data_IF_258414700778
#
_entry.id   IF_258414700778
#
_cell.length_a   1.000
_cell.length_b   1.000
_cell.length_c   1.000
_cell.angle_alpha   90.00
_cell.angle_beta   90.00
_cell.angle_gamma   90.00
#
_symmetry.space_group_name_H-M   'P 1'
#
loop_
_entity.id
_entity.type
_entity.pdbx_description
1 polymer ?
#
# COMPACT_ATOMS: atom_id res chain seq x y z
N UNK A 1 20.74 -22.27 -40.38
CA UNK A 1 19.00 -22.24 -40.14
C UNK A 1 18.40 -22.23 -38.63
N UNK A 2 18.56 -20.95 -38.52
CA UNK A 2 17.78 -20.54 -37.42
C UNK A 2 16.29 -20.79 -36.37
N UNK A 3 16.70 -20.97 -35.47
CA UNK A 3 15.82 -20.68 -34.33
C UNK A 3 15.71 -20.14 -33.19
N UNK A 4 15.59 -18.92 -33.19
CA UNK A 4 15.85 -17.83 -32.38
C UNK A 4 14.43 -18.24 -31.12
N UNK A 5 14.23 -18.85 -30.19
CA UNK A 5 12.99 -19.07 -29.10
C UNK A 5 12.67 -17.47 -28.84
N UNK A 6 11.87 -16.75 -28.71
CA UNK A 6 11.25 -15.99 -28.49
C UNK A 6 11.47 -16.07 -26.97
N UNK A 7 11.79 -15.14 -26.02
CA UNK A 7 11.97 -14.85 -24.74
C UNK A 7 11.26 -13.40 -24.22
N UNK A 8 10.06 -13.33 -25.00
CA UNK A 8 9.48 -12.31 -24.86
C UNK A 8 8.76 -12.45 -23.28
N UNK A 9 9.63 -11.73 -22.79
CA UNK A 9 9.30 -11.84 -21.16
C UNK A 9 7.93 -11.49 -20.50
N UNK A 10 7.20 -12.44 -19.67
CA UNK A 10 5.85 -11.73 -18.87
C UNK A 10 5.35 -10.34 -17.65
N UNK A 11 5.52 -9.80 -18.96
CA UNK A 11 5.96 -8.43 -18.31
C UNK A 11 4.39 -7.64 -17.92
N UNK A 12 3.69 -8.03 -18.21
CA UNK A 12 1.67 -7.95 -17.97
C UNK A 12 0.91 -8.50 -16.89
N UNK A 13 1.74 -9.26 -16.03
CA UNK A 13 1.55 -9.98 -14.75
C UNK A 13 0.99 -8.94 -13.81
N UNK A 14 -0.39 -8.96 -12.69
CA UNK A 14 0.01 -8.26 -12.07
C UNK A 14 0.58 -8.83 -10.96
N UNK A 15 1.20 -7.78 -10.06
CA UNK A 15 2.36 -8.32 -9.03
C UNK A 15 2.38 -8.59 -7.60
N UNK A 16 1.19 -7.50 -7.55
CA UNK A 16 0.19 -7.77 -6.23
C UNK A 16 -1.53 -7.09 -6.35
N UNK A 17 -2.46 -7.34 -5.23
CA UNK A 17 -3.76 -6.93 -6.03
C UNK A 17 -3.99 -5.37 -5.47
N UNK A 18 -3.17 -5.07 -4.87
CA UNK A 18 -3.28 -3.43 -4.35
C UNK A 18 -2.05 -2.87 -5.27
N UNK A 19 -1.06 -3.23 -5.60
CA UNK A 19 0.29 -2.65 -6.54
C UNK A 19 0.04 -3.13 -7.77
N UNK A 20 -0.14 -3.92 -8.56
CA UNK A 20 -0.49 -3.89 -9.35
C UNK A 20 0.65 -4.25 -10.05
N UNK A 21 0.93 -3.62 -11.46
CA UNK A 21 1.88 -4.04 -12.73
C UNK A 21 2.68 -3.26 -12.38
N UNK A 22 4.34 -3.06 -12.63
CA UNK A 22 4.80 -1.88 -13.22
C UNK A 22 4.43 -1.30 -14.43
N UNK A 23 4.82 0.11 -14.44
CA UNK A 23 4.87 0.69 -16.07
C UNK A 23 6.14 0.61 -16.32
N UNK A 24 6.51 0.84 -17.70
CA UNK A 24 7.82 1.04 -18.15
C UNK A 24 8.10 2.63 -18.33
N UNK A 25 9.11 2.90 -17.74
CA UNK A 25 9.77 4.35 -17.95
C UNK A 25 11.18 4.87 -18.10
N UNK A 26 11.56 5.59 -18.97
CA UNK A 26 12.59 6.25 -19.21
C UNK A 26 13.12 7.31 -18.46
N UNK A 27 12.20 7.47 -17.25
CA UNK A 27 12.98 8.13 -16.35
C UNK A 27 13.66 7.55 -14.89
N UNK A 28 13.95 8.29 -14.30
CA UNK A 28 14.69 7.69 -12.51
C UNK A 28 13.40 7.91 -11.51
N UNK A 29 12.61 7.06 -12.04
CA UNK A 29 11.41 6.63 -11.40
C UNK A 29 10.13 5.34 -11.66
N UNK A 30 10.39 4.64 -10.81
CA UNK A 30 9.47 3.34 -10.73
C UNK A 30 7.99 3.79 -10.25
N UNK A 31 7.51 3.25 -11.12
CA UNK A 31 6.22 3.48 -11.64
C UNK A 31 5.14 2.36 -11.13
N UNK A 32 4.11 1.97 -10.53
CA UNK A 32 3.69 1.13 -10.61
C UNK A 32 2.16 1.55 -10.98
N UNK A 33 0.93 0.73 -10.92
CA UNK A 33 -0.14 0.57 -11.54
C UNK A 33 -1.38 -0.29 -11.07
N UNK A 34 -2.21 -0.13 -10.29
CA UNK A 34 -3.36 -0.82 -10.13
C UNK A 34 -4.55 -0.31 -10.42
N UNK A 35 -5.78 -1.42 -10.63
CA UNK A 35 -6.99 -0.88 -10.64
C UNK A 35 -7.83 -1.91 -9.38
N UNK A 36 -8.20 -0.91 -8.60
CA UNK A 36 -9.10 -1.33 -7.25
C UNK A 36 -10.57 -0.91 -7.24
N UNK A 37 -11.28 -1.75 -6.88
CA UNK A 37 -12.72 -1.45 -6.31
C UNK A 37 -13.53 -1.72 -5.37
N UNK A 38 -14.68 -1.12 -4.61
CA UNK A 38 -14.48 -1.19 -3.63
C UNK A 38 -14.95 -3.16 -2.74
N UNK A 39 -15.21 -3.81 -4.11
CA UNK A 39 -15.16 -4.97 -3.98
C UNK A 39 -13.94 -5.94 -4.29
N UNK A 40 -12.86 -5.34 -4.36
CA UNK A 40 -12.03 -6.23 -5.61
C UNK A 40 -10.75 -5.46 -4.54
N UNK A 41 -9.74 -5.31 -4.54
CA UNK A 41 -10.04 -7.06 -3.60
C UNK A 41 -10.80 -6.77 -2.84
N UNK A 42 -11.32 -8.20 -2.17
CA UNK A 42 -12.77 -8.22 -1.56
C UNK A 42 -12.97 -7.15 0.16
N UNK A 43 -11.37 -7.65 1.08
CA UNK A 43 -11.13 -6.89 2.31
C UNK A 43 -11.95 -5.07 2.19
N UNK A 44 -11.39 -4.87 0.85
CA UNK A 44 -11.65 -3.27 0.94
C UNK A 44 -13.30 -2.64 1.29
N UNK A 45 -14.29 -3.22 1.04
CA UNK A 45 -15.51 -3.40 1.79
C UNK A 45 -15.81 -3.55 3.05
N UNK A 46 -14.71 -3.69 3.62
CA UNK A 46 -14.85 -4.19 4.82
C UNK A 46 -14.47 -2.85 5.71
N UNK A 47 -13.66 -2.14 4.98
CA UNK A 47 -12.82 -0.96 6.05
C UNK A 47 -13.57 0.43 5.91
N UNK A 48 -15.09 0.51 6.65
CA UNK A 48 -15.88 1.55 6.52
C UNK A 48 -15.72 2.67 7.75
N UNK A 49 -15.36 3.73 6.88
CA UNK A 49 -15.36 5.02 7.63
C UNK A 49 -16.91 5.95 8.01
N UNK A 50 -17.80 6.42 8.34
CA UNK A 50 -18.90 7.25 8.39
C UNK A 50 -19.79 6.74 7.39
N UNK A 51 -19.80 5.51 7.00
CA UNK A 51 -20.79 4.50 6.15
C UNK A 51 -20.25 4.57 4.70
N UNK A 52 -18.89 4.61 4.32
CA UNK A 52 -18.25 4.87 3.46
C UNK A 52 -17.09 4.10 3.65
N UNK A 53 -16.69 3.39 2.23
CA UNK A 53 -15.33 2.69 2.35
C UNK A 53 -14.07 3.67 1.46
N UNK A 54 -13.37 3.54 2.45
CA UNK A 54 -12.36 4.00 2.41
C UNK A 54 -10.66 3.35 2.44
N UNK A 55 -9.91 3.30 1.59
CA UNK A 55 -8.69 2.18 1.79
C UNK A 55 -7.73 2.17 2.49
N UNK A 56 -7.61 1.71 3.69
CA UNK A 56 -7.19 1.29 4.71
C UNK A 56 -5.66 1.77 4.64
N UNK A 57 -5.26 2.74 6.00
CA UNK A 57 -4.05 3.39 6.03
C UNK A 57 -2.66 2.09 5.75
N UNK A 58 -3.04 0.43 5.78
CA UNK A 58 -2.30 -0.28 6.08
C UNK A 58 -2.18 -0.77 4.46
N UNK A 59 -3.04 0.01 3.59
CA UNK A 59 -3.22 -0.88 2.35
C UNK A 59 -1.70 0.23 1.50
N UNK A 60 -2.17 1.41 1.83
CA UNK A 60 -0.62 2.21 1.58
C UNK A 60 0.88 1.55 2.16
N UNK A 61 0.77 1.46 3.06
CA UNK A 61 2.25 0.82 3.79
C UNK A 61 2.35 -0.04 3.28
N UNK A 62 1.64 -1.74 2.32
CA UNK A 62 1.74 -2.36 1.72
C UNK A 62 1.78 -2.40 0.75
N UNK A 63 1.12 -1.36 0.03
CA UNK A 63 1.70 -0.57 -1.48
C UNK A 63 3.20 -0.66 -1.96
N UNK A 64 3.65 -0.05 -0.59
CA UNK A 64 5.07 0.90 -0.92
C UNK A 64 6.16 -0.17 -0.42
N UNK A 65 5.88 -0.72 0.59
CA UNK A 65 7.07 -2.26 1.12
C UNK A 65 6.60 -3.05 -0.46
N UNK A 66 5.45 -3.55 -0.87
CA UNK A 66 5.91 -4.57 -1.87
C UNK A 66 6.44 -3.62 -2.95
N UNK A 67 6.29 -2.13 -3.38
CA UNK A 67 7.49 -1.51 -4.61
C UNK A 67 8.78 -1.91 -4.21
N UNK A 68 9.44 -1.57 -3.03
CA UNK A 68 10.43 -1.79 -3.43
C UNK A 68 11.13 -3.10 -2.71
N UNK A 69 10.30 -4.20 -2.69
CA UNK A 69 10.75 -5.59 -2.50
C UNK A 69 10.63 -5.57 -3.93
N UNK A 70 9.83 -5.38 -5.11
CA UNK A 70 9.58 -5.91 -5.88
C UNK A 70 11.12 -5.56 -6.89
N UNK A 71 11.82 -4.41 -6.34
CA UNK A 71 13.35 -3.98 -7.18
C UNK A 71 14.42 -4.31 -6.19
N UNK A 72 14.43 -5.10 -4.99
CA UNK A 72 15.57 -5.79 -4.50
C UNK A 72 15.16 -6.73 -3.75
N UNK A 73 16.41 -7.84 -3.30
CA UNK A 73 16.05 -9.30 -2.91
C UNK A 73 16.25 -8.59 -1.36
N UNK A 74 16.02 -7.59 -0.62
CA UNK A 74 16.34 -7.41 0.58
C UNK A 74 14.48 -7.13 0.98
N UNK A 75 14.60 -7.88 2.11
CA UNK A 75 13.36 -7.89 3.42
C UNK A 75 13.22 -6.32 4.30
N UNK A 76 14.75 -6.37 4.30
CA UNK A 76 14.45 -5.42 5.81
C UNK A 76 14.49 -3.66 5.16
N UNK A 77 13.39 -3.38 4.06
CA UNK A 77 12.88 -1.86 4.32
C UNK A 77 11.94 -1.42 5.24
N UNK A 78 12.41 0.04 5.66
CA UNK A 78 11.64 0.57 6.92
C UNK A 78 11.10 1.72 6.10
N UNK A 79 9.70 1.55 6.58
CA UNK A 79 8.89 2.84 6.43
C UNK A 79 9.01 3.96 7.13
N UNK A 80 9.53 5.17 6.88
CA UNK A 80 9.91 6.16 7.64
C UNK A 80 8.80 7.44 7.03
N UNK A 81 8.27 8.79 8.02
CA UNK A 81 7.74 9.81 7.66
C UNK A 81 6.46 9.50 7.14
N UNK A 82 6.05 8.36 7.36
CA UNK A 82 4.12 8.08 6.53
C UNK A 82 3.52 9.44 6.41
N UNK A 83 3.12 9.94 5.43
CA UNK A 83 1.89 10.81 6.19
C UNK A 83 0.63 10.39 4.95
N UNK A 84 -0.48 10.48 5.63
CA UNK A 84 -1.85 9.91 4.60
C UNK A 84 -2.26 11.83 4.15
N UNK A 85 -2.88 12.23 3.39
CA UNK A 85 -2.96 13.77 3.31
C UNK A 85 -4.26 13.30 2.85
N UNK A 86 -5.24 12.58 2.22
CA UNK A 86 -6.66 12.20 2.12
C UNK A 86 -6.90 11.32 1.60
N UNK A 87 -8.20 10.79 2.69
CA UNK A 87 -8.70 9.78 2.33
C UNK A 87 -9.00 9.15 1.17
N UNK A 88 -8.63 8.14 0.40
CA UNK A 88 -9.30 7.68 -0.64
C UNK A 88 -10.71 7.03 -0.38
N UNK A 89 -11.37 7.71 -0.85
CA UNK A 89 -13.32 6.83 -1.16
C UNK A 89 -13.19 6.25 -2.08
N UNK A 90 -13.86 5.20 -1.49
CA UNK A 90 -14.20 3.85 -2.79
C UNK A 90 -15.84 3.90 -3.09
N UNK A 91 -16.13 4.49 -4.53
CA UNK A 91 -17.46 4.87 -4.52
C UNK A 91 -18.00 3.58 -5.70
N UNK A 92 -18.93 3.08 -5.08
CA UNK A 92 -19.72 2.24 -5.58
C UNK A 92 -19.85 2.07 -6.77
N UNK A 93 -19.25 0.89 -7.60
CA UNK A 93 -19.65 0.40 -9.20
C UNK A 93 -18.41 1.51 -10.08
N UNK A 94 -17.45 2.20 -9.07
CA UNK A 94 -16.44 2.93 -9.76
C UNK A 94 -14.91 1.87 -9.86
N UNK A 95 -14.34 2.12 -10.85
CA UNK A 95 -12.86 1.50 -10.85
C UNK A 95 -11.98 3.18 -10.19
N UNK A 96 -11.58 2.64 -9.23
CA UNK A 96 -9.93 3.84 -8.51
C UNK A 96 -8.94 3.26 -9.48
N UNK A 97 -8.23 3.96 -10.40
CA UNK A 97 -7.07 3.71 -10.94
C UNK A 97 -5.88 4.29 -9.77
N UNK A 98 -4.69 3.45 -8.96
CA UNK A 98 -3.78 3.79 -8.68
C UNK A 98 -2.49 3.93 -8.50
N UNK A 99 -1.62 5.09 -8.73
CA UNK A 99 0.13 4.80 -9.04
C UNK A 99 0.50 5.09 -7.69
N UNK A 100 1.56 3.87 -7.59
CA UNK A 100 2.60 4.25 -6.62
C UNK A 100 3.96 4.45 -7.29
N UNK A 101 4.48 5.34 -6.88
CA UNK A 101 5.76 6.32 -7.50
C UNK A 101 7.10 5.86 -6.69
N UNK A 102 8.11 5.66 -6.71
CA UNK A 102 9.22 5.25 -6.36
C UNK A 102 10.15 6.20 -6.45
N UNK A 103 10.38 6.91 -6.02
CA UNK A 103 11.48 7.86 -6.38
C UNK A 103 13.37 7.64 -5.44
N UNK A 104 14.05 7.56 -6.75
CA UNK A 104 15.66 6.86 -6.07
C UNK A 104 15.64 8.22 -5.42
N UNK A 105 16.24 8.01 -3.95
CA UNK A 105 17.20 8.87 -3.65
C UNK A 105 18.45 8.21 -3.24
N UNK A 106 18.87 7.33 -3.31
CA UNK A 106 20.07 6.25 -3.36
C UNK A 106 19.67 4.94 -3.25
N UNK A 107 21.13 4.28 -3.27
CA UNK A 107 20.86 2.94 -3.48
C UNK A 107 20.75 2.44 -2.35
N UNK A 108 20.44 2.46 -0.82
CA UNK A 108 19.25 2.44 -0.02
C UNK A 108 18.15 3.23 0.49
N UNK A 109 17.30 3.85 -0.27
CA UNK A 109 16.68 5.10 -0.14
C UNK A 109 15.79 5.23 -1.51
N UNK A 110 14.37 5.48 -1.34
CA UNK A 110 13.52 6.01 -2.10
C UNK A 110 12.61 6.96 -1.63
N UNK A 111 11.46 7.55 -2.03
CA UNK A 111 10.81 8.43 -1.44
C UNK A 111 9.56 7.41 -2.12
N UNK A 112 8.73 7.90 -1.28
CA UNK A 112 7.15 7.36 -2.61
C UNK A 112 5.98 7.77 -2.19
N UNK A 113 5.33 8.01 -3.23
CA UNK A 113 3.92 8.66 -3.31
C UNK A 113 2.98 7.53 -4.02
N UNK A 114 1.66 7.68 -3.74
CA UNK A 114 0.51 7.00 -4.16
C UNK A 114 -0.58 8.17 -4.18
N UNK A 115 -0.64 8.00 -5.27
CA UNK A 115 -2.04 8.90 -5.80
C UNK A 115 -2.87 8.11 -6.98
N UNK A 116 -4.30 8.83 -6.67
CA UNK A 116 -5.31 8.32 -7.68
C UNK A 116 -4.83 9.36 -9.09
N UNK A 117 -5.22 7.93 -10.19
CA UNK A 117 -5.48 8.89 -11.41
C UNK A 117 -6.23 9.23 -12.20
N UNK A 118 -7.16 10.52 -12.46
CA UNK A 118 -8.28 10.49 -13.26
C UNK A 118 -8.02 10.80 -14.53
N UNK A 119 -8.81 11.23 -15.64
CA UNK A 119 -8.03 11.30 -16.62
C UNK A 119 -8.48 12.58 -17.33
N UNK A 120 -7.44 12.68 -18.15
CA UNK A 120 -7.34 14.76 -18.43
C UNK A 120 -6.62 15.44 -17.07
N UNK A 121 -6.20 14.55 -16.67
CA UNK A 121 -5.67 15.80 -14.95
C UNK A 121 -3.95 16.18 -15.93
N UNK A 122 -4.02 17.63 -15.22
CA UNK A 122 -2.74 18.52 -15.73
C UNK A 122 -1.63 18.19 -13.86
N UNK A 123 -0.22 18.33 -14.27
CA UNK A 123 0.45 17.80 -13.29
C UNK A 123 0.09 18.60 -12.00
N UNK A 124 -0.27 19.65 -12.07
CA UNK A 124 -1.10 20.66 -11.01
C UNK A 124 -1.91 19.35 -10.26
N UNK A 125 -2.75 18.98 -11.11
CA UNK A 125 -3.91 18.62 -10.31
C UNK A 125 -3.67 16.50 -10.03
N UNK A 126 -2.66 16.34 -10.27
CA UNK A 126 -2.20 15.16 -10.04
C UNK A 126 -1.49 15.56 -8.75
N UNK A 127 -0.72 16.61 -8.26
CA UNK A 127 -0.11 16.92 -7.31
C UNK A 127 -1.35 16.64 -6.01
N UNK A 128 -2.39 16.96 -6.59
CA UNK A 128 -3.31 17.59 -5.43
C UNK A 128 -4.12 16.24 -4.95
N UNK A 129 -3.76 15.10 -5.72
CA UNK A 129 -4.68 13.62 -5.73
C UNK A 129 -3.70 12.72 -5.34
N UNK A 130 -2.43 13.26 -4.55
CA UNK A 130 -1.84 12.11 -3.80
C UNK A 130 -2.46 12.23 -2.62
N UNK A 131 -2.85 10.74 -2.27
CA UNK A 131 -3.28 10.36 -0.67
C UNK A 131 -2.18 9.63 -0.09
N UNK A 132 -1.40 9.25 -0.09
CA UNK A 132 -0.40 9.09 0.81
C UNK A 132 0.86 8.98 0.32
N UNK A 133 2.36 9.22 1.20
CA UNK A 133 3.73 9.58 0.87
C UNK A 133 4.20 9.02 2.03
N UNK A 134 5.90 8.77 1.87
CA UNK A 134 6.49 8.61 2.78
C UNK A 134 8.02 8.36 1.92
N UNK A 135 9.07 7.41 3.26
CA UNK A 135 10.54 7.26 2.45
C UNK A 135 10.79 5.81 2.72
N UNK A 136 11.38 5.59 2.44
CA UNK A 136 11.55 3.87 2.59
C UNK A 136 13.29 3.45 2.56
N UNK A 137 13.74 3.18 3.83
CA UNK A 137 14.96 3.03 4.01
C UNK A 137 15.41 1.52 4.40
N UNK A 138 16.61 1.19 3.63
CA UNK A 138 17.07 -0.06 3.92
C UNK A 138 17.80 0.04 5.10
N UNK A 139 17.58 -0.61 6.45
CA UNK A 139 17.89 -0.56 7.36
C UNK A 139 18.51 -1.91 7.83
N UNK A 140 19.66 -2.14 8.26
CA UNK A 140 20.07 -3.72 8.66
C UNK A 140 18.88 -3.51 10.11
N UNK A 141 17.89 -4.22 10.19
CA UNK A 141 17.76 -4.43 11.52
C UNK A 141 18.00 -5.10 12.52
N UNK A 142 18.79 -4.42 13.26
CA UNK A 142 19.40 -5.57 14.62
C UNK A 142 17.93 -6.18 15.06
N UNK A 143 17.41 -7.28 14.60
CA UNK A 143 16.42 -7.98 15.59
C UNK A 143 17.24 -8.35 16.64
N UNK A 144 18.46 -8.48 17.18
CA UNK A 144 19.08 -8.72 18.62
C UNK A 144 18.20 -9.33 19.16
N UNK A 145 18.50 -10.73 19.92
CA UNK A 145 17.22 -11.77 20.30
C UNK A 145 16.48 -11.21 21.48
N UNK A 146 15.73 -10.65 21.39
CA UNK A 146 14.98 -9.84 22.10
C UNK A 146 14.29 -10.95 22.28
N UNK A 147 14.28 -11.95 22.69
CA UNK A 147 13.12 -12.97 22.67
C UNK A 147 12.36 -12.50 24.16
N UNK A 148 11.19 -11.61 23.74
CA UNK A 148 10.19 -10.85 24.57
C UNK A 148 9.53 -12.47 24.90
N UNK A 149 9.09 -12.87 26.58
CA UNK A 149 8.15 -13.82 27.03
C UNK A 149 6.67 -13.20 26.62
N UNK A 150 6.24 -13.60 25.51
CA UNK A 150 5.01 -13.68 25.80
C UNK A 150 4.06 -13.64 27.18
N UNK A 151 4.03 -14.49 27.61
CA UNK A 151 3.31 -14.30 29.62
C UNK A 151 3.30 -13.46 30.42
N UNK A 152 4.70 -12.84 29.90
CA UNK A 152 5.15 -11.45 30.59
C UNK A 152 4.59 -10.27 30.07
N UNK A 153 3.94 -10.31 28.99
CA UNK A 153 3.50 -9.16 27.99
C UNK A 153 2.01 -9.56 28.26
N UNK A 154 1.72 -11.01 28.10
CA UNK A 154 -0.13 -11.25 28.51
C UNK A 154 -0.23 -10.63 29.83
N UNK A 155 0.59 -10.74 30.94
CA UNK A 155 -0.20 -10.89 32.15
C UNK A 155 0.01 -9.52 32.60
N UNK A 156 0.35 -8.19 31.42
CA UNK A 156 0.44 -7.14 31.72
C UNK A 156 -0.51 -6.18 30.77
N UNK A 157 -1.48 -7.01 29.63
CA UNK A 157 -2.74 -6.87 29.13
C UNK A 157 -4.34 -7.26 29.55
N UNK A 158 -4.81 -6.27 29.36
CA UNK A 158 -5.99 -6.27 29.91
C UNK A 158 -7.02 -6.89 28.77
N UNK A 159 -8.08 -7.90 29.06
CA UNK A 159 -8.63 -9.11 28.26
C UNK A 159 -9.63 -7.89 27.98
N UNK A 160 -10.11 -7.54 26.54
CA UNK A 160 -11.72 -6.92 26.32
C UNK A 160 -12.29 -8.00 25.42
N UNK A 161 -13.44 -7.88 25.25
CA UNK A 161 -14.44 -8.63 24.60
C UNK A 161 -14.40 -8.05 22.99
N UNK A 162 -14.27 -8.87 22.42
CA UNK A 162 -14.62 -8.73 21.07
C UNK A 162 -15.77 -7.92 20.59
N UNK A 163 -16.92 -8.57 20.52
CA UNK A 163 -17.91 -7.94 20.12
C UNK A 163 -18.53 -6.66 20.11
N UNK A 164 -17.88 -6.21 22.30
CA UNK A 164 -18.06 -5.02 22.71
C UNK A 164 -17.10 -4.06 21.83
N UNK A 165 -15.39 -4.25 21.15
CA UNK A 165 -14.92 -3.81 20.98
C UNK A 165 -15.80 -3.60 19.57
N UNK A 166 -15.91 -3.79 18.71
CA UNK A 166 -16.65 -3.85 17.15
C UNK A 166 -17.82 -3.31 17.17
N UNK A 167 -18.27 -2.91 18.54
CA UNK A 167 -19.81 -2.58 18.42
C UNK A 167 -19.44 -0.85 19.16
N UNK A 168 -18.17 -0.91 19.89
CA UNK A 168 -17.65 0.73 20.27
C UNK A 168 -17.32 1.14 18.99
N UNK A 169 -16.32 1.03 18.17
CA UNK A 169 -15.71 1.33 16.50
C UNK A 169 -17.19 2.02 15.83
N UNK A 170 -18.15 0.60 15.59
CA UNK A 170 -18.86 1.16 15.14
C UNK A 170 -20.18 2.20 15.61
N UNK A 171 -20.03 2.41 16.90
CA UNK A 171 -20.87 3.40 17.57
C UNK A 171 -20.16 5.01 17.16
N UNK A 172 -18.90 4.84 16.74
CA UNK A 172 -17.33 6.08 16.19
C UNK A 172 -17.82 5.67 14.61
N UNK A 173 -18.63 5.44 14.13
CA UNK A 173 -18.94 5.32 12.91
C UNK A 173 -17.76 4.94 12.26
N UNK A 174 -16.89 3.99 12.60
CA UNK A 174 -15.66 2.99 12.52
C UNK A 174 -16.34 1.34 12.24
N UNK A 175 -16.78 1.25 10.87
CA UNK A 175 -17.17 -0.31 10.69
C UNK A 175 -16.34 -1.35 9.85
N UNK A 176 -15.82 -2.17 10.94
CA UNK A 176 -14.57 -3.06 10.51
C UNK A 176 -16.11 -4.07 9.96
N UNK A 177 -15.93 -4.73 8.73
CA UNK A 177 -16.82 -5.84 8.26
C UNK A 177 -16.02 -7.05 9.52
N UNK A 178 -17.39 -8.02 9.22
CA UNK A 178 -17.08 -9.48 9.77
C UNK A 178 -16.10 -10.33 8.33
#
# INVERSE_FOLDING_TARGET
MNQEYDHFNNQNQSLHPLLGRRLESAINEVKFESQIRIESPTFLQHHCVYDRAILPATAYIEMALTAVNSLSKSESWVVENFTIQEALILLDNEVQTIQTILTVESDQAYSFKILRLTKGQTNEELSQNIHASGKLLLKELDLGTTQTDLSVLQARCQKISVDAHYQECRERSIDYGS
#
